data_IF_533612394551
#
_entry.id   IF_533612394551
#
_cell.length_a   1.000
_cell.length_b   1.000
_cell.length_c   1.000
_cell.angle_alpha   90.00
_cell.angle_beta   90.00
_cell.angle_gamma   90.00
#
_symmetry.space_group_name_H-M   'P 1'
#
loop_
_entity.id
_entity.type
_entity.pdbx_description
1 polymer ?
#
# COMPACT_ATOMS: atom_id res chain seq x y z
N UNK A 1 -4.68 -6.67 -33.10
CA UNK A 1 -4.24 -6.08 -31.89
C UNK A 1 -5.36 -5.99 -30.42
N UNK A 2 -4.44 -6.98 -29.43
CA UNK A 2 -4.94 -7.26 -27.94
C UNK A 2 -4.85 -5.97 -27.54
N UNK A 3 -6.06 -4.98 -27.39
CA UNK A 3 -6.08 -3.65 -26.14
C UNK A 3 -5.74 -4.41 -24.70
N UNK A 4 -4.74 -3.86 -24.35
CA UNK A 4 -3.88 -4.46 -22.71
C UNK A 4 -4.90 -3.67 -22.05
N UNK A 5 -6.08 -4.05 -21.22
CA UNK A 5 -6.72 -3.29 -20.56
C UNK A 5 -5.79 -3.19 -18.77
N UNK A 6 -5.83 -1.74 -18.26
CA UNK A 6 -4.82 -1.39 -17.18
C UNK A 6 -6.16 -0.83 -16.01
N UNK A 7 -6.26 -1.09 -15.23
CA UNK A 7 -7.12 -0.84 -13.77
C UNK A 7 -5.87 0.62 -13.85
N UNK A 8 -6.44 1.63 -13.49
CA UNK A 8 -6.00 3.18 -13.14
C UNK A 8 -6.83 3.78 -12.02
N UNK A 9 -6.11 3.82 -10.73
CA UNK A 9 -6.57 4.33 -9.53
C UNK A 9 -6.11 5.68 -9.37
N UNK A 10 -6.49 6.45 -8.74
CA UNK A 10 -6.06 7.79 -8.49
C UNK A 10 -5.94 7.79 -6.80
N UNK A 11 -5.10 8.51 -6.05
CA UNK A 11 -4.74 8.30 -4.44
C UNK A 11 -6.13 8.42 -3.89
N UNK A 12 -6.93 9.24 -4.24
CA UNK A 12 -8.22 8.98 -3.66
C UNK A 12 -9.10 7.90 -3.59
N UNK A 13 -8.65 7.05 -4.47
CA UNK A 13 -9.76 5.94 -4.45
C UNK A 13 -8.94 4.40 -3.96
N UNK A 14 -7.93 4.42 -3.46
CA UNK A 14 -7.33 4.26 -2.24
C UNK A 14 -8.08 4.00 -0.44
N UNK A 15 -8.92 2.88 -0.36
CA UNK A 15 -9.76 2.79 0.81
C UNK A 15 -8.84 2.14 2.02
N UNK A 16 -7.60 1.43 2.08
CA UNK A 16 -7.29 0.90 3.05
C UNK A 16 -5.89 0.91 2.55
N UNK A 17 -4.55 0.63 3.43
CA UNK A 17 -3.65 -0.40 3.21
C UNK A 17 -3.54 -1.01 4.32
N UNK A 18 -2.82 -2.23 3.46
CA UNK A 18 -2.54 -3.63 4.30
C UNK A 18 -1.39 -4.42 4.30
N UNK A 19 -0.85 -4.38 5.27
CA UNK A 19 0.26 -5.15 5.67
C UNK A 19 -0.03 -6.37 5.87
N UNK A 20 1.22 -7.46 5.10
CA UNK A 20 0.88 -8.78 5.33
C UNK A 20 2.03 -9.15 5.92
N UNK A 21 2.02 -10.09 6.98
CA UNK A 21 3.13 -10.99 7.90
C UNK A 21 3.62 -11.74 7.11
N UNK A 22 4.67 -11.93 6.79
CA UNK A 22 5.73 -12.91 5.91
C UNK A 22 5.39 -14.28 6.04
N UNK A 23 5.68 -14.50 7.44
CA UNK A 23 5.52 -15.58 8.01
C UNK A 23 3.92 -16.38 8.27
N UNK A 24 3.17 -15.84 8.77
CA UNK A 24 1.86 -15.97 8.72
C UNK A 24 0.86 -15.95 7.74
N UNK A 25 1.32 -14.82 7.01
CA UNK A 25 0.08 -14.02 6.02
C UNK A 25 -1.04 -13.74 6.57
N UNK A 26 -1.55 -13.31 7.53
CA UNK A 26 -2.76 -12.43 8.15
C UNK A 26 -2.15 -10.24 8.07
N UNK A 27 -3.15 -10.75 7.89
CA UNK A 27 -2.96 -9.05 7.29
C UNK A 27 -3.65 -8.13 8.65
N UNK A 28 -2.91 -7.02 8.97
CA UNK A 28 -3.10 -6.06 9.22
C UNK A 28 -4.05 -4.75 8.26
N UNK A 29 -4.69 -4.02 8.23
CA UNK A 29 -5.43 -3.03 7.24
C UNK A 29 -6.19 -2.28 7.94
N UNK A 30 -5.65 -1.07 7.76
CA UNK A 30 -5.93 0.28 7.95
C UNK A 30 -6.63 1.20 7.15
N UNK A 31 -7.25 2.35 7.36
CA UNK A 31 -7.14 3.79 6.57
C UNK A 31 -5.67 3.97 6.29
N UNK A 32 -5.98 4.96 4.74
CA UNK A 32 -4.41 5.68 4.71
C UNK A 32 -4.28 6.52 5.61
N UNK A 33 -4.91 7.17 6.40
CA UNK A 33 -4.80 8.53 7.80
C UNK A 33 -4.89 7.50 9.02
N UNK A 34 -4.75 6.36 9.26
CA UNK A 34 -4.88 6.00 10.52
C UNK A 34 -3.57 5.15 10.58
N UNK A 35 -3.23 5.10 9.67
CA UNK A 35 -1.39 4.01 9.80
C UNK A 35 -0.40 5.33 9.82
N UNK A 36 -0.05 5.26 11.21
CA UNK A 36 1.10 5.89 11.21
C UNK A 36 2.57 5.39 11.36
N UNK A 37 2.91 3.76 11.44
CA UNK A 37 4.28 3.56 12.16
C UNK A 37 3.64 1.97 11.67
N UNK A 38 5.03 1.24 11.66
CA UNK A 38 4.80 -0.53 11.08
C UNK A 38 4.28 -0.68 12.26
N UNK A 39 3.64 -1.69 12.87
CA UNK A 39 3.52 -2.48 14.12
C UNK A 39 4.91 -3.05 14.61
N UNK A 40 5.65 -3.10 15.78
CA UNK A 40 6.81 -3.89 16.25
C UNK A 40 6.33 -5.38 15.63
N UNK A 41 5.20 -5.72 16.06
CA UNK A 41 5.63 -7.50 15.64
C UNK A 41 4.17 -8.09 14.98
N UNK A 42 3.84 -9.18 14.30
CA UNK A 42 2.65 -9.87 14.27
C UNK A 42 2.30 -10.63 15.61
N UNK A 43 0.26 -10.79 15.48
CA UNK A 43 -0.27 -11.55 15.99
C UNK A 43 0.41 -12.73 16.61
N UNK A 44 1.07 -13.56 15.87
CA UNK A 44 1.88 -14.68 15.63
C UNK A 44 3.28 -14.73 15.78
N UNK A 45 3.72 -13.46 16.69
CA UNK A 45 4.92 -13.58 17.29
C UNK A 45 6.13 -13.18 16.37
N UNK A 46 5.92 -12.85 15.03
CA UNK A 46 6.99 -12.81 14.25
C UNK A 46 7.22 -11.45 14.11
N UNK A 47 8.47 -10.52 14.43
CA UNK A 47 8.67 -9.30 14.34
C UNK A 47 8.75 -8.72 12.95
N UNK A 48 7.69 -7.87 13.10
CA UNK A 48 8.06 -7.05 11.33
C UNK A 48 9.03 -5.88 11.52
N UNK A 49 9.76 -5.65 12.16
CA UNK A 49 10.77 -4.80 12.09
C UNK A 49 12.16 -5.68 11.61
N UNK A 50 13.25 -5.31 10.76
CA UNK A 50 14.73 -6.13 10.49
C UNK A 50 15.29 -5.93 11.63
N UNK A 51 15.76 -7.42 12.58
CA UNK A 51 16.95 -7.38 13.10
C UNK A 51 18.13 -7.07 13.64
N UNK A 52 18.58 -6.45 12.47
CA UNK A 52 19.90 -5.89 12.53
C UNK A 52 19.72 -4.77 11.63
N UNK A 53 19.97 -3.30 12.04
CA UNK A 53 20.69 -1.93 11.65
C UNK A 53 22.14 -1.66 11.22
N UNK A 54 21.85 -1.92 9.85
CA UNK A 54 23.42 -1.37 9.07
C UNK A 54 22.51 0.12 7.75
N UNK A 55 21.43 -0.18 7.94
CA UNK A 55 20.85 0.60 6.56
C UNK A 55 19.90 2.15 7.15
N UNK A 56 19.28 3.43 6.46
CA UNK A 56 19.11 4.33 6.62
C UNK A 56 17.67 3.65 7.13
N UNK A 57 17.28 3.99 8.47
CA UNK A 57 16.05 3.78 9.05
C UNK A 57 14.67 3.53 7.88
N UNK A 58 14.71 2.61 8.09
CA UNK A 58 13.57 1.53 7.31
C UNK A 58 11.99 2.32 7.80
N UNK A 59 12.15 2.16 9.24
CA UNK A 59 10.96 2.77 10.02
C UNK A 59 10.66 4.18 9.32
N UNK A 60 11.79 4.82 9.26
CA UNK A 60 11.70 6.54 8.99
C UNK A 60 11.06 6.48 7.29
N UNK A 61 11.52 5.51 6.22
CA UNK A 61 10.80 5.54 5.36
C UNK A 61 9.63 5.34 4.91
N UNK A 62 9.63 3.93 5.46
CA UNK A 62 8.28 3.84 5.58
C UNK A 62 7.50 5.00 6.25
N UNK A 63 7.27 5.19 7.31
CA UNK A 63 6.59 6.35 8.12
C UNK A 63 6.66 7.68 7.11
N UNK A 64 7.87 7.91 6.26
CA UNK A 64 7.73 9.04 5.42
C UNK A 64 6.76 8.89 3.90
N UNK A 65 6.58 7.46 3.51
CA UNK A 65 5.79 7.30 2.63
C UNK A 65 4.31 7.27 3.19
N UNK A 66 4.42 6.90 4.28
CA UNK A 66 2.74 6.78 4.61
C UNK A 66 2.53 8.12 4.85
N UNK A 67 3.05 9.59 5.72
CA UNK A 67 2.83 10.75 5.80
C UNK A 67 3.17 11.70 4.38
N UNK A 68 3.66 11.19 3.32
CA UNK A 68 3.50 11.36 2.01
C UNK A 68 2.18 11.31 1.41
N UNK A 69 1.77 10.16 1.58
CA UNK A 69 0.58 9.71 0.92
C UNK A 69 -0.60 10.39 1.50
N UNK A 70 -1.12 10.81 2.70
CA UNK A 70 -1.52 11.25 3.68
C UNK A 70 -1.61 13.09 3.11
N UNK A 71 -0.33 13.59 2.76
CA UNK A 71 -0.15 14.90 2.74
C UNK A 71 -0.48 15.32 1.20
N UNK A 72 -0.64 14.18 -0.01
CA UNK A 72 -0.84 14.06 -1.29
C UNK A 72 -2.04 14.29 -1.45
N UNK A 73 -3.04 13.31 -0.55
CA UNK A 73 -4.54 13.22 -0.53
C UNK A 73 -5.31 14.39 -0.15
N UNK A 74 -4.34 15.32 1.02
CA UNK A 74 -5.11 16.27 1.37
C UNK A 74 -4.91 17.44 0.23
N UNK A 75 -3.59 17.93 -0.44
CA UNK A 75 -3.62 18.76 -1.21
C UNK A 75 -4.37 18.27 -2.01
N UNK A 76 -4.77 17.16 -3.04
CA UNK A 76 -5.60 16.73 -3.97
C UNK A 76 -7.30 17.10 -3.87
N UNK A 77 -7.51 16.53 -2.41
CA UNK A 77 -8.73 16.79 -1.88
C UNK A 77 -9.26 18.61 -2.09
N UNK A 78 -8.03 19.30 -1.83
CA UNK A 78 -8.49 20.82 -1.36
C UNK A 78 -8.19 21.20 -3.17
N UNK A 79 -7.67 20.38 -4.08
CA UNK A 79 -7.55 20.56 -5.56
C UNK A 79 -6.33 21.95 -5.52
N UNK A 80 -5.49 21.32 -4.48
CA UNK A 80 -3.95 22.36 -4.37
C UNK A 80 -3.11 22.04 -5.76
N UNK A 81 -3.51 21.00 -6.02
CA UNK A 81 -2.26 20.46 -7.02
C UNK A 81 -2.80 20.30 -8.91
N UNK A 82 -2.06 20.72 -9.32
CA UNK A 82 -2.11 20.78 -10.54
C UNK A 82 -1.89 19.46 -11.86
N UNK A 83 -1.79 17.99 -10.59
CA UNK A 83 -1.45 17.10 -11.26
C UNK A 83 -2.03 16.05 -10.58
N UNK A 84 -2.31 15.04 -11.22
CA UNK A 84 -3.29 13.71 -10.17
C UNK A 84 -1.95 12.78 -10.29
N UNK A 85 -1.89 12.38 -9.01
CA UNK A 85 -1.21 10.50 -8.75
C UNK A 85 -1.95 9.58 -8.70
N UNK A 86 -1.58 9.17 -10.22
CA UNK A 86 -1.96 7.64 -10.81
C UNK A 86 -1.54 6.24 -10.88
N UNK A 87 -2.03 5.53 -10.10
CA UNK A 87 -1.54 4.12 -10.39
C UNK A 87 -1.72 3.64 -11.43
N UNK A 88 -1.24 2.55 -12.34
CA UNK A 88 -1.63 1.95 -13.04
C UNK A 88 -1.28 0.48 -13.26
N UNK A 89 -1.99 -0.39 -13.00
CA UNK A 89 -1.63 -2.03 -12.88
C UNK A 89 -2.47 -3.10 -14.28
N UNK A 90 -2.20 -4.17 -13.99
CA UNK A 90 -2.48 -5.05 -15.39
C UNK A 90 -3.81 -5.59 -14.92
N UNK A 91 -4.88 -5.37 -15.92
CA UNK A 91 -5.86 -5.93 -15.12
C UNK A 91 -5.87 -7.41 -15.23
N UNK A 92 -6.53 -7.77 -14.33
CA UNK A 92 -6.49 -9.58 -13.90
C UNK A 92 -6.87 -10.08 -15.30
N UNK A 93 -6.64 -11.11 -15.79
CA UNK A 93 -6.99 -12.13 -17.06
C UNK A 93 -7.58 -13.29 -15.87
N UNK A 94 -8.95 -13.26 -15.82
CA UNK A 94 -9.71 -14.10 -15.31
C UNK A 94 -10.18 -15.40 -16.22
N UNK A 95 -8.89 -16.55 -16.19
CA UNK A 95 -8.99 -17.41 -16.79
C UNK A 95 -9.88 -18.41 -16.31
N UNK A 96 -11.30 -18.72 -15.98
CA UNK A 96 -12.19 -19.45 -15.21
C UNK A 96 -10.93 -21.28 -15.78
N UNK A 97 -11.12 -21.33 -14.36
CA UNK A 97 -10.51 -23.05 -13.95
C UNK A 97 -11.67 -23.55 -14.59
N UNK A 98 -11.44 -24.65 -15.54
CA UNK A 98 -12.21 -25.32 -15.73
C UNK A 98 -12.49 -26.36 -14.43
N UNK A 99 -13.36 -26.47 -13.64
CA UNK A 99 -14.03 -27.39 -12.37
C UNK A 99 -13.84 -29.06 -13.33
N UNK A 100 -12.70 -30.01 -13.10
CA UNK A 100 -12.93 -30.94 -13.38
C UNK A 100 -13.90 -32.09 -12.46
#
# INVERSE_FOLDING_TARGET
MTIERRLVVGLNDIKAISLECKSCKRRTTSAPELLTTIPHACACGASWRPAQKPEPDIDDDFVKFLKTVQSLRVLDQKGALGVSVLFEFEEPTFTPSKVG
#
